data_IF_544591132658
#
_entry.id   IF_544591132658
#
_cell.length_a   1.000
_cell.length_b   1.000
_cell.length_c   1.000
_cell.angle_alpha   90.00
_cell.angle_beta   90.00
_cell.angle_gamma   90.00
#
_symmetry.space_group_name_H-M   'P 1'
#
loop_
_entity.id
_entity.type
_entity.pdbx_description
1 polymer ?
#
# COMPACT_ATOMS: atom_id res chain seq x y z
N UNK A 1 -2.37 -80.19 -23.71
CA UNK A 1 -2.89 -78.67 -24.07
C UNK A 1 -3.12 -77.69 -23.12
N UNK A 2 -1.99 -76.59 -22.70
CA UNK A 2 -2.03 -75.86 -21.78
C UNK A 2 -2.29 -74.72 -22.38
N UNK A 3 -2.93 -73.78 -22.12
CA UNK A 3 -3.69 -72.57 -22.68
C UNK A 3 -2.75 -71.61 -21.77
N UNK A 4 -2.22 -70.33 -21.92
CA UNK A 4 -1.45 -69.33 -21.31
C UNK A 4 -2.64 -68.54 -21.50
N UNK A 5 -2.93 -67.55 -20.36
CA UNK A 5 -3.96 -66.99 -20.91
C UNK A 5 -2.79 -65.27 -20.20
N UNK A 6 -2.59 -64.86 -21.21
CA UNK A 6 -2.06 -63.51 -21.12
C UNK A 6 -2.65 -62.51 -20.17
N UNK A 7 -2.40 -62.08 -19.18
CA UNK A 7 -3.15 -60.69 -18.29
C UNK A 7 -2.36 -59.39 -18.78
N UNK A 8 -3.09 -59.01 -19.58
CA UNK A 8 -2.82 -57.53 -19.82
C UNK A 8 -3.09 -56.37 -18.88
N UNK A 9 -2.14 -56.15 -18.20
CA UNK A 9 -2.12 -54.43 -17.32
C UNK A 9 -2.23 -53.52 -17.81
N UNK A 10 -3.43 -52.93 -18.02
CA UNK A 10 -3.62 -51.65 -18.51
C UNK A 10 -3.11 -50.70 -17.25
N UNK A 11 -2.07 -49.83 -17.61
CA UNK A 11 -1.46 -49.46 -16.29
C UNK A 11 -2.08 -47.99 -16.42
N UNK A 12 -3.30 -47.20 -15.59
CA UNK A 12 -3.89 -46.21 -15.16
C UNK A 12 -3.20 -45.16 -14.79
N UNK A 13 -2.52 -44.25 -15.54
CA UNK A 13 -1.68 -43.57 -15.35
C UNK A 13 -2.53 -42.30 -14.65
N UNK A 14 -2.55 -42.25 -13.54
CA UNK A 14 -3.10 -40.71 -12.58
C UNK A 14 -2.49 -39.71 -13.05
N UNK A 15 -3.20 -38.55 -14.19
CA UNK A 15 -2.02 -37.65 -14.18
C UNK A 15 -2.86 -36.99 -12.72
N UNK A 16 -2.04 -36.43 -11.93
CA UNK A 16 -1.78 -35.58 -10.92
C UNK A 16 -2.17 -34.18 -11.47
N UNK A 17 -2.53 -33.27 -11.76
CA UNK A 17 -2.88 -32.19 -12.41
C UNK A 17 -2.29 -30.88 -11.00
N UNK A 18 -1.37 -30.46 -10.99
CA UNK A 18 -0.78 -29.86 -10.18
C UNK A 18 -1.43 -28.80 -10.01
N UNK A 19 -2.23 -27.78 -9.82
CA UNK A 19 -3.05 -26.48 -9.82
C UNK A 19 -2.12 -25.62 -8.96
N UNK A 20 -1.55 -25.08 -9.62
CA UNK A 20 -0.59 -23.94 -9.39
C UNK A 20 -1.68 -23.21 -8.81
N UNK A 21 -1.46 -22.71 -7.32
CA UNK A 21 -2.51 -21.34 -6.71
C UNK A 21 -1.25 -20.84 -6.84
N UNK A 22 -1.72 -19.48 -7.95
CA UNK A 22 -0.86 -18.30 -7.65
C UNK A 22 -1.89 -17.93 -6.90
N UNK A 23 -0.93 -17.50 -5.59
CA UNK A 23 -1.29 -16.59 -4.59
C UNK A 23 -0.88 -15.02 -5.07
N UNK A 24 -2.08 -14.40 -5.50
CA UNK A 24 -1.98 -12.96 -5.85
C UNK A 24 -2.11 -12.68 -4.12
N UNK A 25 -1.05 -11.85 -4.24
CA UNK A 25 -1.35 -11.00 -2.37
C UNK A 25 -2.04 -10.05 -3.19
N UNK A 26 -2.99 -9.90 -2.10
CA UNK A 26 -4.39 -8.53 -2.82
C UNK A 26 -3.60 -7.41 -1.85
N UNK A 27 -3.76 -6.08 -2.52
CA UNK A 27 -2.94 -5.48 -2.24
C UNK A 27 -4.52 -4.60 -0.98
N UNK A 28 -3.76 -3.84 0.11
CA UNK A 28 -4.88 -3.52 0.71
C UNK A 28 -5.45 -1.86 0.53
N UNK A 29 -4.86 -1.48 -0.49
CA UNK A 29 -5.70 -0.19 -0.92
C UNK A 29 -6.47 -1.13 -2.58
N UNK A 30 -7.48 -0.29 -3.27
CA UNK A 30 -7.79 -0.25 -4.20
C UNK A 30 -7.42 0.87 -5.36
N UNK A 31 -7.79 0.81 -6.51
CA UNK A 31 -7.13 2.46 -7.62
C UNK A 31 -8.20 3.16 -6.61
N UNK A 32 -9.38 3.22 -6.61
CA UNK A 32 -9.76 4.82 -6.07
C UNK A 32 -8.94 5.03 -4.89
N UNK A 33 -8.04 4.81 -4.33
CA UNK A 33 -7.71 5.19 -3.10
C UNK A 33 -6.23 5.52 -3.76
N UNK A 34 -5.84 5.51 -4.39
CA UNK A 34 -4.60 6.39 -5.21
C UNK A 34 -4.69 8.05 -5.41
N UNK A 35 -4.06 8.30 -5.17
CA UNK A 35 -3.67 10.29 -5.25
C UNK A 35 -2.59 10.64 -6.29
N UNK A 36 -3.20 11.17 -6.78
CA UNK A 36 -2.45 11.60 -7.93
C UNK A 36 -1.56 12.69 -7.18
N UNK A 37 0.08 12.73 -7.37
CA UNK A 37 0.94 13.88 -6.39
C UNK A 37 0.48 15.27 -7.05
N UNK A 38 0.10 15.51 -8.45
CA UNK A 38 -0.43 16.78 -8.65
C UNK A 38 -2.03 17.21 -7.79
N UNK A 39 -2.90 16.29 -7.73
CA UNK A 39 -4.36 16.31 -7.05
C UNK A 39 -3.68 16.84 -5.48
N UNK A 40 -2.79 16.29 -5.00
CA UNK A 40 -2.72 16.45 -3.79
C UNK A 40 -1.63 18.05 -3.73
N UNK A 41 -0.87 18.29 -4.58
CA UNK A 41 -0.09 19.72 -4.92
C UNK A 41 -1.49 20.66 -4.96
N UNK A 42 -2.18 20.77 -5.42
CA UNK A 42 -2.88 21.37 -6.10
C UNK A 42 -4.03 22.04 -4.49
N UNK A 43 -4.26 20.86 -4.14
CA UNK A 43 -5.06 20.88 -2.06
C UNK A 43 -4.71 21.88 -1.04
N UNK A 44 -3.03 21.11 -1.04
CA UNK A 44 -2.22 21.87 0.21
C UNK A 44 -1.46 23.82 -0.33
N UNK A 45 -2.18 23.58 -1.93
CA UNK A 45 -1.63 25.27 -2.15
C UNK A 45 -2.91 26.02 -1.75
N UNK A 46 -4.18 25.19 -2.15
CA UNK A 46 -5.30 26.24 -1.88
C UNK A 46 -5.69 26.23 -0.70
N UNK A 47 -6.18 27.33 0.63
CA UNK A 47 -5.92 27.57 1.12
C UNK A 47 -7.11 27.15 1.50
N UNK A 48 -8.21 27.38 0.80
CA UNK A 48 -10.01 27.19 0.74
C UNK A 48 -10.12 26.13 0.78
N UNK A 49 -9.44 25.18 0.48
CA UNK A 49 -10.04 23.46 0.10
C UNK A 49 -9.37 22.70 1.94
N UNK A 50 -9.87 21.88 2.47
CA UNK A 50 -10.11 21.62 3.60
C UNK A 50 -8.67 20.37 3.45
N UNK A 51 -7.76 21.03 4.12
CA UNK A 51 -6.34 20.41 4.27
C UNK A 51 -6.30 18.66 4.83
N UNK A 52 -6.06 17.58 4.36
CA UNK A 52 -5.50 16.76 4.64
C UNK A 52 -4.73 16.31 5.31
N UNK A 53 -5.17 15.48 7.06
CA UNK A 53 -3.94 14.82 7.54
C UNK A 53 -2.69 14.16 6.54
N UNK A 54 -1.72 14.52 6.44
CA UNK A 54 -0.05 14.15 5.78
C UNK A 54 0.38 13.67 6.37
N UNK A 55 0.65 12.16 6.05
CA UNK A 55 1.73 11.00 7.11
C UNK A 55 2.98 10.86 6.16
N UNK A 56 4.18 10.77 6.36
CA UNK A 56 5.11 10.30 6.18
C UNK A 56 5.72 8.90 6.61
N UNK A 57 5.89 7.94 6.04
CA UNK A 57 5.55 6.48 7.01
C UNK A 57 6.94 5.69 6.32
N UNK A 58 7.83 6.69 6.16
CA UNK A 58 9.10 6.27 5.60
C UNK A 58 10.30 7.08 5.82
N UNK A 59 11.62 6.93 5.51
CA UNK A 59 12.74 8.03 5.45
C UNK A 59 12.50 9.05 4.58
N UNK A 60 12.23 9.47 3.59
CA UNK A 60 11.82 10.41 2.74
C UNK A 60 11.54 11.70 3.06
N UNK A 61 12.06 12.72 2.63
CA UNK A 61 11.47 14.68 3.10
C UNK A 61 9.98 14.33 3.70
N UNK A 62 9.56 15.60 4.02
CA UNK A 62 8.14 15.77 4.62
C UNK A 62 7.71 16.60 3.26
N UNK A 63 6.39 16.31 2.78
CA UNK A 63 6.14 17.31 1.78
C UNK A 63 4.80 18.33 2.76
N UNK A 64 5.04 19.86 2.41
CA UNK A 64 4.36 20.39 2.96
C UNK A 64 2.98 20.02 4.21
N UNK A 65 2.76 20.76 5.12
CA UNK A 65 1.90 20.21 5.80
C UNK A 65 2.08 18.72 6.07
N UNK A 66 2.72 18.08 6.15
CA UNK A 66 3.04 16.29 6.62
C UNK A 66 3.53 16.43 8.02
N UNK A 67 2.73 15.56 8.33
CA UNK A 67 3.87 14.63 10.15
C UNK A 67 4.19 13.17 9.44
N UNK A 68 5.68 13.34 10.08
CA UNK A 68 6.80 12.16 10.12
C UNK A 68 6.36 11.09 11.50
N UNK A 69 5.92 9.49 10.75
CA UNK A 69 5.55 8.74 11.34
C UNK A 69 6.69 7.64 11.44
N UNK A 70 8.25 7.84 10.88
CA UNK A 70 8.83 7.22 11.09
C UNK A 70 8.29 5.59 10.04
N UNK A 71 9.28 5.25 9.82
CA UNK A 71 9.35 3.61 8.76
C UNK A 71 8.49 2.58 9.87
N UNK A 72 7.28 2.41 9.12
CA UNK A 72 5.61 2.11 9.05
C UNK A 72 5.79 0.48 9.14
N UNK A 73 7.12 -0.69 8.89
CA UNK A 73 7.77 -1.40 8.93
C UNK A 73 7.80 -2.02 10.10
N UNK A 74 8.17 -1.18 10.95
CA UNK A 74 8.83 -0.99 12.88
C UNK A 74 7.49 -1.52 13.56
N UNK A 75 7.10 -2.21 14.15
CA UNK A 75 6.17 -2.28 14.88
C UNK A 75 6.18 -1.55 16.18
N UNK A 76 6.82 -0.85 16.65
CA UNK A 76 6.94 0.32 17.90
C UNK A 76 6.23 1.48 17.00
N UNK A 77 7.19 1.87 16.04
CA UNK A 77 6.49 2.68 14.63
C UNK A 77 4.70 2.72 14.42
N UNK A 78 4.60 1.65 14.15
CA UNK A 78 3.06 1.39 13.53
C UNK A 78 2.10 1.36 14.82
N UNK A 79 2.51 1.16 15.92
CA UNK A 79 1.99 1.58 17.49
C UNK A 79 2.00 2.83 17.65
N UNK A 80 2.75 3.76 17.51
CA UNK A 80 2.63 5.29 17.83
C UNK A 80 2.15 5.74 16.80
N UNK A 81 2.18 5.19 15.66
CA UNK A 81 1.20 5.97 14.68
C UNK A 81 -0.31 5.36 14.71
N UNK A 82 -0.50 4.30 15.26
CA UNK A 82 -2.24 3.83 15.91
C UNK A 82 -3.06 4.81 17.03
N UNK A 83 -1.72 5.05 17.87
CA UNK A 83 -1.90 6.08 19.07
C UNK A 83 -2.78 7.54 18.54
N UNK A 84 -1.51 7.99 17.23
CA UNK A 84 -1.62 9.21 16.75
C UNK A 84 -3.25 9.50 16.34
N UNK A 85 -3.35 8.33 14.99
CA UNK A 85 -4.81 8.15 14.52
C UNK A 85 -5.68 7.51 15.57
N UNK A 86 -5.85 7.43 16.47
CA UNK A 86 -6.73 7.04 17.75
C UNK A 86 -7.64 8.45 17.77
N UNK A 87 -6.87 9.38 17.63
CA UNK A 87 -6.93 11.14 17.81
C UNK A 87 -7.86 11.96 16.98
N UNK A 88 -8.10 11.19 15.81
CA UNK A 88 -8.45 11.67 14.60
C UNK A 88 -9.29 10.93 14.28
N UNK A 89 -10.47 11.79 13.74
CA UNK A 89 -11.60 11.51 13.09
C UNK A 89 -11.66 10.38 11.68
N UNK A 90 -13.01 8.95 11.90
CA UNK A 90 -12.59 8.39 10.79
C UNK A 90 -13.30 8.91 10.00
N UNK A 91 -13.99 10.40 9.29
CA UNK A 91 -14.60 11.06 8.38
C UNK A 91 -13.02 11.37 7.59
N UNK A 92 -12.16 11.72 8.25
CA UNK A 92 -10.87 12.90 8.22
C UNK A 92 -10.43 12.06 6.65
N UNK A 93 -10.18 12.72 5.91
CA UNK A 93 -9.07 12.70 4.82
C UNK A 93 -7.60 12.52 5.43
N UNK A 94 -7.07 11.16 4.91
CA UNK A 94 -5.49 10.77 5.73
C UNK A 94 -4.91 10.65 4.60
N UNK A 95 -4.00 11.13 3.80
CA UNK A 95 -2.84 10.95 2.81
C UNK A 95 -1.63 10.22 3.43
N UNK A 96 -1.42 8.96 3.11
CA UNK A 96 0.41 8.46 3.60
C UNK A 96 0.68 8.05 2.34
N UNK A 97 2.16 8.30 2.76
CA UNK A 97 3.15 7.99 1.83
C UNK A 97 4.72 8.05 2.18
N UNK A 98 5.14 6.74 1.73
CA UNK A 98 6.73 6.70 1.79
C UNK A 98 7.84 7.36 1.54
N UNK A 99 7.59 7.67 0.08
CA UNK A 99 8.73 8.24 -1.09
C UNK A 99 10.16 8.02 -1.15
N UNK A 100 10.65 7.03 -0.56
CA UNK A 100 12.01 6.12 -0.85
C UNK A 100 11.55 5.48 -1.93
N UNK A 101 10.57 4.68 -2.30
CA UNK A 101 11.04 3.88 -3.06
C UNK A 101 9.34 3.83 -4.24
N UNK A 102 9.40 3.27 -5.22
CA UNK A 102 7.88 3.18 -5.73
C UNK A 102 6.84 2.77 -4.41
N UNK A 103 5.58 3.22 -4.45
CA UNK A 103 4.77 2.44 -3.49
C UNK A 103 4.34 1.05 -3.39
N UNK A 104 4.28 0.67 -4.70
CA UNK A 104 4.28 -0.69 -4.53
C UNK A 104 5.21 -1.75 -3.41
N UNK A 105 6.33 -0.79 -3.80
CA UNK A 105 7.81 -1.85 -4.04
C UNK A 105 7.89 -1.69 -1.79
N UNK A 106 7.34 -0.64 -1.34
CA UNK A 106 7.78 0.04 -0.47
C UNK A 106 7.22 -1.24 1.29
N UNK A 107 8.03 -1.32 1.83
CA UNK A 107 7.87 -1.99 2.82
C UNK A 107 7.20 -1.21 4.08
N UNK A 108 6.84 0.16 4.19
CA UNK A 108 6.28 0.88 5.12
C UNK A 108 4.67 0.91 4.64
N UNK A 109 4.28 1.10 3.22
CA UNK A 109 2.94 1.35 2.90
C UNK A 109 1.89 0.21 3.33
N UNK A 110 2.32 -0.90 3.01
CA UNK A 110 1.27 -2.02 3.69
C UNK A 110 0.91 -1.68 4.83
N UNK A 111 1.74 -2.26 5.92
CA UNK A 111 0.95 -2.23 6.98
C UNK A 111 0.71 -1.04 7.43
N UNK A 112 1.07 0.46 7.00
CA UNK A 112 0.69 1.83 7.68
C UNK A 112 -1.20 1.56 6.83
N UNK A 113 -1.21 1.10 5.73
CA UNK A 113 -2.49 1.48 4.68
C UNK A 113 -3.46 0.20 5.72
N UNK A 114 -2.95 -0.87 5.37
CA UNK A 114 -3.42 -1.95 6.64
C UNK A 114 -4.31 -1.64 8.00
N UNK A 115 -3.57 -0.37 9.04
CA UNK A 115 -3.87 0.10 9.98
C UNK A 115 -4.89 1.13 9.73
N UNK A 116 -4.96 2.04 8.88
CA UNK A 116 -6.11 2.59 8.67
C UNK A 116 -7.49 2.34 8.08
N UNK A 117 -7.43 1.06 7.59
CA UNK A 117 -8.47 0.01 7.00
C UNK A 117 -8.98 -0.72 8.08
N UNK A 118 -8.72 -1.40 9.29
CA UNK A 118 -8.52 -1.54 10.94
C UNK A 118 -9.27 -0.59 11.48
N UNK A 119 -8.69 0.55 11.27
CA UNK A 119 -9.44 1.56 12.37
C UNK A 119 -10.25 2.42 11.95
N UNK A 120 -11.07 1.93 11.20
CA UNK A 120 -12.06 2.31 10.08
C UNK A 120 -12.04 3.58 9.29
N UNK A 121 -11.18 3.94 9.08
CA UNK A 121 -11.05 5.29 8.58
C UNK A 121 -11.55 4.89 7.22
N UNK A 122 -12.47 6.54 6.49
CA UNK A 122 -13.62 5.86 5.80
C UNK A 122 -12.88 7.26 4.27
N UNK A 123 -12.27 7.83 4.67
CA UNK A 123 -11.48 8.38 3.27
C UNK A 123 -9.54 9.13 3.45
N UNK A 124 -9.52 7.62 3.40
CA UNK A 124 -7.98 7.49 2.91
C UNK A 124 -7.16 7.47 2.12
N UNK A 125 -6.07 7.90 1.70
CA UNK A 125 -5.34 7.97 0.47
C UNK A 125 -4.28 7.41 0.48
N UNK A 126 -3.89 6.63 -0.43
CA UNK A 126 -2.04 6.16 -1.00
C UNK A 126 -1.91 7.22 -1.95
N UNK A 127 -0.71 7.97 -1.81
CA UNK A 127 -0.11 8.99 -2.33
C UNK A 127 0.61 8.03 -3.64
N UNK A 128 0.30 8.62 -5.12
CA UNK A 128 0.75 7.61 -6.21
C UNK A 128 2.22 7.96 -6.46
N UNK A 129 3.01 7.46 -5.94
CA UNK A 129 4.42 7.69 -6.15
C UNK A 129 5.03 6.61 -6.65
N UNK A 130 4.88 6.32 -8.34
CA UNK A 130 5.28 5.67 -9.01
C UNK A 130 6.68 4.95 -8.97
N UNK A 131 7.21 6.13 -8.30
CA UNK A 131 9.28 5.90 -8.72
C UNK A 131 9.10 6.39 -6.73
N UNK A 132 9.62 7.68 -6.89
CA UNK A 132 9.86 8.14 -5.53
C UNK A 132 9.63 9.87 -5.56
N UNK A 133 9.71 9.90 -3.79
CA UNK A 133 9.44 11.43 -3.61
C UNK A 133 10.27 12.55 -4.64
N UNK A 134 11.36 12.34 -5.14
CA UNK A 134 12.26 13.23 -5.77
C UNK A 134 11.42 13.37 -7.25
N UNK A 135 11.39 12.02 -7.93
CA UNK A 135 10.92 12.04 -9.04
C UNK A 135 9.49 13.00 -9.52
N UNK A 136 8.42 12.19 -8.70
CA UNK A 136 7.14 12.61 -8.76
C UNK A 136 6.27 13.52 -7.57
N UNK A 137 7.70 14.22 -7.31
CA UNK A 137 7.45 15.73 -6.42
C UNK A 137 8.26 16.71 -6.44
N UNK A 138 9.54 16.60 -5.69
CA UNK A 138 10.43 17.49 -5.72
C UNK A 138 10.69 17.82 -7.10
N UNK A 139 10.92 17.37 -7.82
CA UNK A 139 11.64 17.59 -9.46
C UNK A 139 10.47 17.74 -10.23
N UNK A 140 9.19 18.08 -9.78
CA UNK A 140 8.07 18.63 -10.03
C UNK A 140 7.69 20.40 -9.87
N UNK A 141 8.64 20.50 -8.96
CA UNK A 141 8.21 21.94 -7.54
C UNK A 141 7.42 21.79 -6.96
N UNK A 142 6.36 20.93 -6.88
CA UNK A 142 5.60 20.54 -5.84
C UNK A 142 5.98 21.12 -4.37
N UNK A 143 5.10 21.61 -3.62
CA UNK A 143 5.79 21.94 -2.02
C UNK A 143 6.00 20.90 -1.16
N UNK A 144 7.47 21.79 -0.47
CA UNK A 144 7.95 20.69 0.55
C UNK A 144 8.49 21.85 2.17
N UNK A 145 8.14 21.22 3.26
CA UNK A 145 8.64 21.59 4.05
C UNK A 145 10.03 22.16 4.12
#
# INVERSE_FOLDING_TARGET
MHHHKKLSYAALGLGILFLSFIIIKEEPWNPFQLLEPKALADVITDPTQPQPLIISVGPAGLIKGAIEANPAKDKENLEKLRTRLSQESKTRQVVIYCGCCPFKDCPNIRPAFSLLNQMGFKNHKLLNLTQNLKVNWIDKGYPMN
#
